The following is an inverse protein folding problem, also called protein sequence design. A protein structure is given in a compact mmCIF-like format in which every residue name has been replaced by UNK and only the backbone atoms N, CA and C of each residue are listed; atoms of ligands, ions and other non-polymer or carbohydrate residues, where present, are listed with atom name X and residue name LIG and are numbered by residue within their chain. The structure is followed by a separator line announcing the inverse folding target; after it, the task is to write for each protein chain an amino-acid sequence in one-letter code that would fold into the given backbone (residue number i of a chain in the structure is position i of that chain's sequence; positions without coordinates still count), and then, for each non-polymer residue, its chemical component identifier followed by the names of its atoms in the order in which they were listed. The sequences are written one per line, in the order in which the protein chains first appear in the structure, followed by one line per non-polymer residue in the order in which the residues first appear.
data_IF_425284298970
#
_entry.id   IF_425284298970
#
_cell.length_a   1.000
_cell.length_b   1.000
_cell.length_c   1.000
_cell.angle_alpha   90.00
_cell.angle_beta   90.00
_cell.angle_gamma   90.00
#
_symmetry.space_group_name_H-M   'P 1'
#
loop_
_entity.id
_entity.type
_entity.pdbx_description
1 polymer ?
#
# COMPACT_ATOMS: atom_id res chain seq x y z
N UNK A 1 16.70 -18.26 10.01
CA UNK A 1 15.86 -19.07 9.38
C UNK A 1 15.54 -17.95 7.89
N UNK A 2 15.95 -18.29 6.69
CA UNK A 2 15.31 -17.76 5.74
C UNK A 2 14.19 -18.73 5.52
N UNK A 3 12.53 -17.77 5.49
CA UNK A 3 11.44 -18.64 4.77
C UNK A 3 12.06 -19.26 3.56
N UNK A 4 11.55 -20.43 3.19
CA UNK A 4 11.54 -20.49 1.63
C UNK A 4 10.30 -19.47 1.11
N UNK A 5 10.47 -18.75 -0.31
CA UNK A 5 9.63 -17.93 -0.90
C UNK A 5 8.16 -19.64 -1.55
N UNK A 6 7.21 -18.76 -1.30
CA UNK A 6 5.50 -19.90 -1.43
C UNK A 6 4.83 -19.01 -2.46
N UNK A 7 4.17 -19.99 -2.57
CA UNK A 7 3.04 -19.36 -3.83
C UNK A 7 2.28 -18.24 -3.45
N UNK A 8 1.96 -17.22 -4.34
CA UNK A 8 1.67 -16.22 -3.90
C UNK A 8 0.10 -16.30 -3.11
N UNK A 9 -0.44 -17.54 -3.50
CA UNK A 9 -2.04 -17.65 -3.91
C UNK A 9 -2.14 -18.65 -2.15
N UNK A 10 -1.11 -18.87 -1.70
CA UNK A 10 -1.43 -19.27 -0.19
C UNK A 10 -0.70 -18.19 0.52
N UNK A 11 -0.18 -17.00 0.26
CA UNK A 11 -0.11 -15.83 1.03
C UNK A 11 -0.98 -15.44 1.82
N UNK A 12 -0.95 -14.70 2.96
CA UNK A 12 -1.87 -13.51 3.68
C UNK A 12 -0.92 -13.01 3.93
N UNK A 13 -1.62 -11.04 4.18
CA UNK A 13 -1.02 -10.28 4.62
C UNK A 13 -1.00 -10.76 6.44
N UNK A 14 0.35 -10.65 6.55
CA UNK A 14 0.90 -11.01 7.80
C UNK A 14 0.14 -9.82 8.95
N UNK A 15 0.26 -10.44 10.32
CA UNK A 15 0.09 -9.64 11.15
C UNK A 15 0.99 -8.13 11.22
N UNK A 16 2.47 -8.32 11.48
CA UNK A 16 3.18 -7.24 11.01
C UNK A 16 2.65 -6.52 10.18
N UNK A 17 2.26 -7.09 8.76
CA UNK A 17 1.77 -6.17 7.24
C UNK A 17 0.67 -5.13 8.04
N UNK A 18 -0.27 -5.92 8.60
CA UNK A 18 -2.03 -5.44 9.09
C UNK A 18 -1.30 -3.91 9.99
N UNK A 19 -0.28 -4.28 10.82
CA UNK A 19 -0.13 -3.40 12.37
C UNK A 19 0.90 -2.31 11.20
N UNK A 20 1.74 -2.41 10.18
CA UNK A 20 2.43 -1.68 9.55
C UNK A 20 1.73 -0.64 8.88
N UNK A 21 -0.08 -1.24 8.32
CA UNK A 21 -0.84 -0.45 7.58
C UNK A 21 -1.54 0.27 8.53
N UNK A 22 -1.83 -0.47 9.63
CA UNK A 22 -2.51 0.59 10.80
C UNK A 22 -2.10 1.57 11.63
N UNK A 23 -0.52 1.97 11.08
CA UNK A 23 0.43 3.10 11.78
C UNK A 23 0.68 4.00 11.04
N UNK A 24 0.48 3.50 9.68
CA UNK A 24 0.77 4.54 8.47
C UNK A 24 -0.43 5.40 8.61
N UNK A 25 -1.90 4.84 8.52
CA UNK A 25 -2.89 5.36 8.18
C UNK A 25 -3.63 6.38 9.61
N UNK A 26 -2.91 5.77 10.80
CA UNK A 26 -3.39 6.66 12.09
C UNK A 26 -4.55 5.73 12.30
N UNK A 27 -4.83 6.53 13.31
CA UNK A 27 -6.40 6.04 13.80
C UNK A 27 -7.34 7.07 14.68
N UNK A 28 -8.89 7.46 14.08
CA UNK A 28 -9.34 8.27 15.10
C UNK A 28 -10.89 7.01 14.99
N UNK A 29 -10.93 7.09 16.13
CA UNK A 29 -12.19 6.56 16.76
C UNK A 29 -13.48 7.05 15.64
N UNK A 30 -13.51 8.22 15.89
CA UNK A 30 -14.87 9.25 15.48
C UNK A 30 -14.93 9.30 14.09
N UNK A 31 -15.57 9.70 13.20
CA UNK A 31 -15.49 9.62 11.85
C UNK A 31 -14.99 11.47 11.72
N UNK A 32 -14.68 11.69 10.78
CA UNK A 32 -14.22 13.25 10.58
C UNK A 32 -14.48 12.96 9.35
N UNK A 33 -14.18 14.51 8.41
CA UNK A 33 -14.04 14.57 7.17
C UNK A 33 -13.29 14.48 6.35
N UNK A 34 -13.35 13.94 5.19
CA UNK A 34 -12.24 13.05 4.33
C UNK A 34 -11.66 14.77 4.05
N UNK A 35 -10.04 14.40 4.17
CA UNK A 35 -9.38 16.07 3.79
C UNK A 35 -9.68 16.90 2.43
N UNK A 36 -10.24 15.98 1.61
CA UNK A 36 -10.39 16.60 0.01
C UNK A 36 -11.70 16.57 -0.09
N UNK A 37 -12.46 15.06 -0.07
CA UNK A 37 -13.82 15.33 -0.39
C UNK A 37 -14.64 16.00 1.06
N UNK A 38 -14.24 16.31 2.00
CA UNK A 38 -15.18 16.75 3.28
C UNK A 38 -15.86 15.70 3.84
N UNK A 39 -17.20 16.20 4.37
CA UNK A 39 -18.21 15.94 4.34
C UNK A 39 -18.68 14.54 3.99
N UNK A 40 -18.56 14.53 2.30
CA UNK A 40 -19.01 13.64 1.33
C UNK A 40 -18.50 12.59 1.58
N UNK A 41 -17.39 12.29 1.75
CA UNK A 41 -16.37 10.86 2.47
C UNK A 41 -15.97 10.76 3.69
N UNK A 42 -16.97 10.55 4.73
CA UNK A 42 -16.49 10.34 6.17
C UNK A 42 -15.41 9.54 6.07
N UNK A 43 -14.61 9.62 6.99
CA UNK A 43 -13.43 8.66 7.32
C UNK A 43 -13.14 8.29 8.85
N UNK A 44 -12.87 7.31 9.64
CA UNK A 44 -13.24 6.70 10.55
C UNK A 44 -12.08 5.66 10.96
N UNK A 45 -11.62 5.08 12.17
CA UNK A 45 -10.92 3.89 12.28
C UNK A 45 -9.49 4.24 11.74
N UNK A 46 -8.99 3.50 11.05
CA UNK A 46 -8.14 2.93 10.07
C UNK A 46 -7.97 3.77 8.45
N UNK A 47 -8.63 5.20 8.37
CA UNK A 47 -8.67 5.01 7.22
C UNK A 47 -10.07 4.65 6.45
N UNK A 48 -10.74 3.99 7.04
CA UNK A 48 -11.73 3.01 6.49
C UNK A 48 -13.04 4.43 5.83
N UNK A 49 -13.42 4.62 5.25
CA UNK A 49 -15.05 5.06 4.35
C UNK A 49 -15.53 4.17 3.78
N UNK A 50 -16.98 4.44 3.54
CA UNK A 50 -17.94 3.83 2.79
C UNK A 50 -19.01 4.06 3.12
N UNK A 51 -20.47 3.35 2.59
CA UNK A 51 -21.62 3.97 2.84
C UNK A 51 -22.23 3.76 4.14
N UNK A 52 -21.69 2.91 5.08
CA UNK A 52 -21.98 2.40 6.42
C UNK A 52 -20.95 3.42 7.41
N UNK A 53 -19.99 4.23 6.90
CA UNK A 53 -19.22 5.26 7.68
C UNK A 53 -19.89 6.94 7.12
N UNK A 54 -20.67 7.31 8.09
CA UNK A 54 -21.32 8.43 8.30
C UNK A 54 -20.85 9.42 9.36
N UNK A 55 -20.70 10.68 9.40
CA UNK A 55 -20.37 11.67 10.37
C UNK A 55 -21.43 11.07 12.07
N UNK A 56 -20.54 11.13 12.66
CA UNK A 56 -21.25 10.49 13.79
C UNK A 56 -21.06 9.19 14.21
N UNK A 57 -20.78 8.60 13.22
CA UNK A 57 -20.03 7.09 13.03
C UNK A 57 -18.95 6.92 14.14
N UNK A 58 -19.01 5.97 15.52
CA UNK A 58 -17.71 5.81 16.06
C UNK A 58 -17.65 4.18 15.79
N UNK A 59 -15.95 4.16 15.55
CA UNK A 59 -15.55 2.81 15.45
C UNK A 59 -14.28 2.35 16.42
N UNK A 60 -14.85 1.79 17.67
CA UNK A 60 -13.88 1.38 18.35
C UNK A 60 -12.93 0.50 17.67
N UNK A 61 -11.50 0.66 18.45
CA UNK A 61 -10.50 0.19 18.15
C UNK A 61 -10.06 -1.35 17.66
N UNK A 62 -11.11 -2.10 18.32
CA UNK A 62 -10.69 -3.55 17.83
C UNK A 62 -11.79 -3.93 16.38
N UNK A 63 -12.88 -3.12 16.41
CA UNK A 63 -13.63 -3.03 15.13
C UNK A 63 -12.88 -2.35 14.10
N UNK A 64 -12.19 -1.39 14.08
CA UNK A 64 -11.35 -0.54 13.56
C UNK A 64 -10.49 -1.50 12.41
N UNK A 65 -9.88 -2.45 13.78
CA UNK A 65 -8.96 -3.63 13.06
C UNK A 65 -9.56 -4.67 12.21
N UNK A 66 -10.72 -5.26 12.61
CA UNK A 66 -11.49 -5.94 11.94
C UNK A 66 -11.82 -5.14 10.45
N UNK A 67 -12.22 -4.23 10.49
CA UNK A 67 -12.56 -3.28 9.27
C UNK A 67 -11.35 -3.25 8.44
N UNK A 68 -10.14 -2.67 8.63
CA UNK A 68 -9.29 -2.37 8.27
C UNK A 68 -8.01 -3.77 7.40
N UNK A 69 -8.62 -5.33 8.09
CA UNK A 69 -8.17 -6.56 7.76
C UNK A 69 -9.30 -6.75 6.84
N UNK A 70 -10.71 -6.44 6.50
CA UNK A 70 -11.43 -6.65 5.27
C UNK A 70 -11.16 -5.93 4.36
N UNK A 71 -10.39 -4.52 4.48
CA UNK A 71 -10.45 -3.64 3.37
C UNK A 71 -8.39 -4.14 2.54
N UNK A 72 -7.60 -4.71 3.49
CA UNK A 72 -7.31 -5.23 2.87
C UNK A 72 -7.29 -6.34 2.18
N UNK A 73 -7.77 -7.67 2.63
CA UNK A 73 -8.11 -8.78 1.92
C UNK A 73 -8.77 -8.19 0.67
N UNK A 74 -9.66 -7.06 0.13
CA UNK A 74 -9.84 -7.11 -0.99
C UNK A 74 -8.99 -6.59 -2.00
N UNK A 75 -7.84 -5.96 -1.76
CA UNK A 75 -6.90 -5.78 -2.25
C UNK A 75 -5.73 -6.61 -2.50
N UNK A 76 -5.87 -7.84 -1.57
CA UNK A 76 -5.00 -8.92 -1.78
C UNK A 76 -5.45 -9.32 -3.02
N UNK A 77 -6.83 -9.58 -2.76
CA UNK A 77 -7.46 -10.37 -4.12
C UNK A 77 -7.46 -9.98 -5.32
N UNK A 78 -7.34 -8.64 -5.30
CA UNK A 78 -6.58 -7.73 -6.54
C UNK A 78 -5.49 -8.22 -6.88
N UNK A 79 -4.65 -8.02 -6.44
CA UNK A 79 -3.07 -7.76 -6.51
C UNK A 79 -2.93 -9.11 -7.20
N UNK A 80 -3.50 -10.45 -5.85
CA UNK A 80 -3.34 -12.12 -6.67
C UNK A 80 -3.31 -11.92 -7.99
N UNK A 81 -4.32 -11.46 -8.68
CA UNK A 81 -5.09 -11.54 -9.86
C UNK A 81 -4.14 -11.28 -10.93
N UNK A 82 -3.98 -9.89 -10.71
CA UNK A 82 -3.27 -9.02 -11.31
C UNK A 82 -1.70 -9.33 -11.76
N UNK A 83 -1.02 -10.12 -10.38
CA UNK A 83 0.73 -10.33 -10.38
C UNK A 83 0.62 -11.65 -11.25
N UNK A 84 -0.42 -12.89 -10.93
CA UNK A 84 -0.28 -14.06 -11.22
C UNK A 84 0.22 -15.02 -10.18
N UNK A 85 0.54 -16.10 -11.02
CA UNK A 85 1.47 -17.37 -10.24
C UNK A 85 2.91 -16.90 -9.88
N UNK A 86 3.36 -16.38 -9.02
CA UNK A 86 4.68 -16.17 -8.68
C UNK A 86 4.77 -17.09 -6.92
N UNK A 87 5.65 -16.83 -6.83
CA UNK A 87 6.28 -17.48 -5.26
C UNK A 87 7.09 -16.21 -4.68
N UNK A 88 6.57 -15.61 -3.43
CA UNK A 88 7.32 -14.90 -2.93
C UNK A 88 7.35 -15.43 -1.14
N UNK A 89 8.40 -14.32 -0.33
CA UNK A 89 8.37 -14.15 1.09
C UNK A 89 7.20 -13.66 1.21
N UNK A 90 6.79 -13.99 2.88
CA UNK A 90 5.69 -13.21 3.21
C UNK A 90 5.62 -11.87 3.58
N UNK A 91 7.32 -11.01 3.57
CA UNK A 91 7.47 -9.54 3.92
C UNK A 91 7.49 -9.22 2.05
N UNK A 92 7.60 -9.69 1.43
CA UNK A 92 7.76 -9.01 0.25
C UNK A 92 5.85 -8.96 0.04
N UNK A 93 5.08 -10.06 0.61
CA UNK A 93 3.55 -9.70 -0.04
C UNK A 93 3.46 -8.76 0.59
N UNK A 94 3.70 -8.53 2.00
CA UNK A 94 3.10 -7.60 2.96
C UNK A 94 3.32 -6.00 2.12
N UNK A 95 4.91 -5.92 1.61
CA UNK A 95 5.23 -4.52 1.23
C UNK A 95 4.36 -4.26 0.15
N UNK A 96 3.86 -5.24 -0.45
CA UNK A 96 3.00 -5.16 -2.06
C UNK A 96 1.71 -4.57 -1.43
N UNK A 97 1.37 -5.61 -0.56
CA UNK A 97 -0.31 -4.97 0.15
C UNK A 97 -0.76 -3.77 0.60
N UNK A 98 0.55 -3.54 1.42
CA UNK A 98 0.57 -2.30 1.81
C UNK A 98 0.78 -1.19 1.00
N UNK A 99 1.49 -0.91 -0.15
CA UNK A 99 1.62 0.05 -1.56
C UNK A 99 0.26 -0.31 -2.28
N UNK A 100 -0.49 -1.39 -2.18
CA UNK A 100 -1.88 -1.59 -2.83
C UNK A 100 -2.85 -0.62 -1.55
N UNK A 101 -2.41 -0.73 -0.88
CA UNK A 101 -3.54 -0.31 0.41
C UNK A 101 -3.40 1.74 -0.04
N UNK A 102 -2.63 2.02 -0.14
CA UNK A 102 -1.65 3.32 0.42
C UNK A 102 -2.60 4.02 -1.39
N UNK A 103 -2.07 3.41 -2.32
CA UNK A 103 -1.88 4.06 -3.55
C UNK A 103 -3.01 3.48 -4.43
N UNK A 104 -3.93 3.18 -4.11
CA UNK A 104 -4.95 1.77 -4.74
C UNK A 104 -3.81 0.69 -5.66
N UNK A 105 -5.07 -0.64 -5.71
CA UNK A 105 -3.89 -1.65 -6.56
C UNK A 105 -4.01 -1.32 -7.91
N UNK A 106 -5.12 -0.51 -8.82
CA UNK A 106 -4.56 -0.26 -10.03
C UNK A 106 -3.37 0.28 -10.04
N UNK A 107 -2.84 1.20 -9.81
CA UNK A 107 -0.98 1.51 -10.40
C UNK A 107 -0.15 0.59 -10.10
N UNK A 108 -0.60 -0.42 -8.72
CA UNK A 108 0.52 -1.29 -8.48
C UNK A 108 0.31 -2.68 -10.16
N UNK A 109 -0.60 -2.34 -10.52
CA UNK A 109 -1.10 -4.22 -11.32
C UNK A 109 -0.79 -3.24 -12.80
N UNK A 110 -0.97 -2.09 -12.94
CA UNK A 110 -1.22 -1.26 -14.13
C UNK A 110 0.39 -0.16 -14.36
N UNK A 111 0.21 -0.27 -16.16
CA UNK A 111 1.31 0.90 -16.32
C UNK A 111 -0.11 1.86 -17.02
N UNK A 112 -0.08 3.03 -16.42
CA UNK A 112 -1.16 3.85 -16.95
C UNK A 112 -0.66 4.53 -18.50
N UNK A 113 0.45 4.61 -18.59
CA UNK A 113 1.11 5.56 -19.54
C UNK A 113 1.57 4.41 -20.56
N UNK A 114 1.83 2.81 -20.61
CA UNK A 114 2.03 2.36 -21.54
C UNK A 114 1.01 1.25 -21.68
N UNK A 115 -0.11 0.99 -21.08
CA UNK A 115 -1.72 -0.03 -21.71
C UNK A 115 -0.54 -1.40 -21.54
N UNK A 116 -0.19 -1.79 -20.10
CA UNK A 116 0.19 -2.76 -19.77
C UNK A 116 0.40 -3.26 -18.40
N UNK A 117 1.21 -4.28 -18.16
CA UNK A 117 1.24 -4.80 -16.17
C UNK A 117 2.32 -3.89 -15.80
N UNK A 118 1.75 -3.28 -14.95
CA UNK A 118 3.43 -2.61 -13.89
C UNK A 118 4.69 -3.16 -13.87
N UNK A 119 5.65 -2.00 -13.62
CA UNK A 119 7.39 -2.47 -13.25
C UNK A 119 7.33 -3.50 -12.37
N UNK A 120 6.32 -3.22 -11.09
CA UNK A 120 6.71 -4.61 -10.18
C UNK A 120 5.97 -5.97 -10.64
N UNK A 121 5.01 -5.95 -11.84
CA UNK A 121 4.03 -7.13 -11.96
C UNK A 121 5.23 -7.33 -13.25
N UNK A 122 5.70 -7.21 -13.64
CA UNK A 122 6.52 -7.42 -14.87
C UNK A 122 8.00 -8.24 -14.43
N UNK A 123 8.21 -7.66 -13.20
CA UNK A 123 9.23 -8.00 -12.70
C UNK A 123 9.15 -8.97 -11.81
N UNK A 124 8.27 -9.13 -11.11
CA UNK A 124 7.84 -10.01 -10.27
C UNK A 124 7.51 -11.52 -11.06
N UNK A 125 7.09 -11.57 -12.39
CA UNK A 125 6.72 -12.77 -13.42
C UNK A 125 8.44 -13.03 -14.18
N UNK A 126 9.65 -12.11 -14.46
CA UNK A 126 10.37 -12.31 -14.52
C UNK A 126 11.24 -12.88 -13.47
N UNK A 127 10.81 -13.08 -12.48
CA UNK A 127 11.46 -13.46 -11.08
C UNK A 127 12.47 -12.55 -10.56
N UNK A 128 12.42 -11.69 -11.26
CA UNK A 128 13.03 -10.48 -10.66
C UNK A 128 12.53 -9.56 -9.16
N UNK A 129 12.79 -10.39 -8.00
CA UNK A 129 12.16 -9.77 -6.71
C UNK A 129 12.66 -8.53 -6.56
N UNK A 130 14.55 -8.67 -6.49
CA UNK A 130 14.81 -7.29 -6.41
C UNK A 130 14.63 -6.45 -6.59
N UNK A 131 14.57 -6.43 -8.32
CA UNK A 131 13.79 -5.11 -8.91
C UNK A 131 12.81 -4.79 -9.01
N UNK A 132 11.54 -5.93 -8.19
CA UNK A 132 10.32 -5.88 -8.01
C UNK A 132 10.54 -5.07 -7.10
N UNK A 133 11.31 -5.40 -5.88
CA UNK A 133 11.18 -4.70 -4.29
C UNK A 133 11.80 -3.05 -5.10
N UNK A 134 12.99 -2.59 -5.51
CA UNK A 134 13.01 -1.55 -5.88
C UNK A 134 12.50 -1.08 -6.60
N UNK A 135 11.05 -1.33 -7.26
CA UNK A 135 10.26 -0.39 -8.45
C UNK A 135 9.20 -0.06 -7.42
N UNK A 136 9.18 -0.57 -5.84
CA UNK A 136 8.28 0.48 -4.96
C UNK A 136 8.71 2.04 -4.71
N UNK A 137 9.80 2.31 -5.11
CA UNK A 137 10.35 3.85 -4.88
C UNK A 137 9.93 4.03 -6.59
N UNK A 138 9.29 3.81 -7.93
CA UNK A 138 8.55 4.25 -8.85
C UNK A 138 7.44 5.33 -8.05
N UNK A 139 6.77 5.05 -7.22
CA UNK A 139 5.79 5.46 -6.47
C UNK A 139 5.72 7.02 -5.83
N UNK A 140 6.50 7.42 -6.12
CA UNK A 140 7.13 8.46 -5.30
C UNK A 140 6.31 10.04 -5.66
N UNK A 141 4.99 10.07 -5.69
CA UNK A 141 4.08 10.82 -6.10
C UNK A 141 2.99 11.13 -5.20
N UNK A 142 2.09 12.49 -4.75
CA UNK A 142 0.79 13.14 -4.61
C UNK A 142 0.42 13.43 -5.00
N UNK A 143 0.37 13.32 -6.05
CA UNK A 143 -0.50 14.11 -7.33
C UNK A 143 0.11 13.97 -8.70
N UNK A 144 0.16 14.94 -9.43
CA UNK A 144 0.77 14.73 -10.79
C UNK A 144 1.65 15.57 -10.91
N UNK A 145 2.77 14.83 -11.29
CA UNK A 145 4.39 15.44 -11.47
C UNK A 145 4.60 15.94 -13.27
N UNK A 146 4.10 17.55 -12.64
CA UNK A 146 4.68 17.96 -14.42
C UNK A 146 5.80 18.59 -14.24
N UNK A 147 6.84 18.70 -12.63
CA UNK A 147 8.21 18.86 -12.75
C UNK A 147 8.71 17.95 -12.25
N UNK A 148 10.39 17.86 -12.25
CA UNK A 148 11.07 16.85 -11.53
C UNK A 148 10.75 17.10 -9.70
N UNK A 149 10.90 18.33 -9.35
CA UNK A 149 10.38 18.56 -8.09
C UNK A 149 9.14 18.73 -7.35
N UNK A 150 8.24 18.17 -8.30
CA UNK A 150 6.79 17.66 -7.79
C UNK A 150 7.11 16.44 -7.70
N UNK A 151 8.02 15.42 -7.91
CA UNK A 151 8.30 14.08 -6.67
C UNK A 151 8.23 14.47 -5.67
N UNK A 152 8.57 13.38 -4.46
CA UNK A 152 8.34 13.16 -3.16
C UNK A 152 9.67 13.12 -2.91
N UNK A 153 11.03 12.42 -3.78
CA UNK A 153 12.15 12.11 -3.61
C UNK A 153 13.11 13.18 -3.69
N UNK A 154 12.48 14.39 -4.16
CA UNK A 154 13.23 15.36 -4.82
C UNK A 154 13.79 15.99 -3.23
N UNK A 155 14.29 16.35 -3.11
CA UNK A 155 15.02 16.95 -2.14
C UNK A 155 14.81 18.65 -1.32
N UNK A 156 13.76 19.07 -2.34
CA UNK A 156 13.44 20.18 -2.18
C UNK A 156 12.14 20.44 -1.92
N UNK A 157 11.06 19.04 -2.51
CA UNK A 157 10.32 18.59 -2.14
C UNK A 157 9.65 18.61 -0.60
N UNK A 158 8.82 19.45 0.03
CA UNK A 158 9.05 19.21 1.32
C UNK A 158 7.40 19.16 1.36
N UNK A 159 6.66 18.83 0.66
CA UNK A 159 5.05 18.70 0.63
C UNK A 159 4.77 17.07 0.98
N UNK A 160 5.11 16.32 0.29
CA UNK A 160 5.07 14.60 0.37
C UNK A 160 6.31 14.06 0.36
N UNK A 161 7.22 14.50 1.57
CA UNK A 161 8.09 13.64 2.56
C UNK A 161 7.96 12.33 3.18
N UNK A 162 6.87 12.55 3.46
CA UNK A 162 6.59 11.45 3.93
C UNK A 162 5.57 9.50 2.96
N UNK A 163 5.13 10.20 1.94
CA UNK A 163 5.37 9.49 0.79
C UNK A 163 6.96 8.94 0.52
N UNK A 164 7.73 9.77 0.43
CA UNK A 164 9.19 9.01 0.14
C UNK A 164 9.55 8.25 1.24
N UNK A 165 9.43 8.74 2.47
CA UNK A 165 10.13 7.70 3.97
C UNK A 165 9.20 6.73 3.74
N UNK A 166 7.79 6.79 3.47
CA UNK A 166 7.45 5.62 3.29
C UNK A 166 7.33 4.43 2.28
N UNK A 167 8.06 5.08 1.14
CA UNK A 167 8.61 4.10 -0.23
C UNK A 167 9.77 3.49 0.35
N UNK A 168 10.31 4.06 1.03
CA UNK A 168 11.98 3.76 1.02
C UNK A 168 11.99 2.55 2.35
N UNK A 169 10.26 2.87 3.38
CA UNK A 169 10.22 1.67 4.38
C UNK A 169 9.59 0.24 4.02
N UNK A 170 8.83 0.79 2.99
CA UNK A 170 8.23 -0.58 2.09
C UNK A 170 9.70 -1.21 1.14
N UNK A 171 10.03 -0.43 0.70
CA UNK A 171 11.39 -1.34 -0.22
C UNK A 171 11.91 -1.96 0.67
N UNK A 172 12.54 -1.47 2.22
CA UNK A 172 12.91 -1.76 2.74
C UNK A 172 12.94 -3.22 3.55
N UNK A 173 11.23 -3.42 3.81
CA UNK A 173 10.34 -4.78 4.75
C UNK A 173 10.74 -5.68 3.44
N UNK A 174 10.39 -5.47 2.15
CA UNK A 174 10.56 -6.16 0.90
C UNK A 174 11.62 -6.33 0.80
N UNK A 175 12.44 -6.38 0.68
CA UNK A 175 14.10 -6.61 1.10
C UNK A 175 14.51 -7.40 2.04
N UNK A 176 13.64 -7.14 2.91
CA UNK A 176 14.29 -8.00 4.45
C UNK A 176 15.59 -7.09 5.09
N UNK A 177 15.66 -5.30 4.68
CA UNK A 177 16.69 -4.96 5.09
C UNK A 177 16.47 -3.95 6.73
N UNK A 178 17.21 -3.84 7.41
CA UNK A 178 16.62 -3.01 8.18
C UNK A 178 15.62 -1.65 7.67
N UNK A 179 14.70 -1.32 8.72
CA UNK A 179 14.08 0.31 8.43
C UNK A 179 14.63 1.28 8.47
N UNK A 180 14.80 2.01 7.18
CA UNK A 180 15.74 3.60 7.62
C UNK A 180 15.23 4.35 8.36
#
# INVERSE_FOLDING_TARGET
METSRIAIAALALSASGLVYIAQREGYSEQAYPDPVHGTKVPTAGFGTTGPDVKMGTTLPPVRALVRLRADASEKEVALKRCIGDVLLYPREWDAFVALGYNTGTAPVCLNNERSGPSTIVRRLQAGDHKGACDAILLYDRAGPVIKPQDRCSHPDNRTCRGVWADRQRLRAMCLGEPTP
#
